data_IF_419109024793
#
_entry.id   IF_419109024793
#
_cell.length_a   1.000
_cell.length_b   1.000
_cell.length_c   1.000
_cell.angle_alpha   90.00
_cell.angle_beta   90.00
_cell.angle_gamma   90.00
#
_symmetry.space_group_name_H-M   'P 1'
#
loop_
_entity.id
_entity.type
_entity.pdbx_description
1 polymer ?
#
# COMPACT_ATOMS: atom_id res chain seq x y z
N UNK A 1 22.50 33.18 -23.45
CA UNK A 1 20.82 32.72 -22.87
C UNK A 1 20.52 31.20 -23.72
N UNK A 2 20.57 30.19 -23.16
CA UNK A 2 20.29 29.16 -24.25
C UNK A 2 19.69 27.66 -23.24
N UNK A 3 18.40 27.13 -23.40
CA UNK A 3 17.85 26.16 -23.42
C UNK A 3 17.50 25.24 -21.50
N UNK A 4 16.27 26.10 -21.69
CA UNK A 4 15.43 25.38 -20.60
C UNK A 4 14.72 23.97 -21.45
N UNK A 5 15.24 22.83 -20.46
CA UNK A 5 14.99 21.40 -20.43
C UNK A 5 14.89 20.92 -19.31
N UNK A 6 13.87 20.59 -18.24
CA UNK A 6 12.16 20.79 -18.61
C UNK A 6 12.15 19.10 -18.92
N UNK A 7 11.32 18.61 -18.22
CA UNK A 7 11.31 16.90 -18.11
C UNK A 7 11.91 15.94 -18.59
N UNK A 8 12.36 15.18 -17.70
CA UNK A 8 12.83 13.86 -17.37
C UNK A 8 12.40 13.83 -15.91
N UNK A 9 10.93 13.72 -15.90
CA UNK A 9 10.10 13.17 -14.59
C UNK A 9 9.02 12.35 -15.91
N UNK A 10 9.78 11.04 -16.45
CA UNK A 10 9.14 10.08 -16.43
C UNK A 10 9.29 9.11 -15.69
N UNK A 11 8.46 8.95 -14.84
CA UNK A 11 6.64 9.03 -14.81
C UNK A 11 6.59 7.03 -14.69
N UNK A 12 7.66 6.44 -14.75
CA UNK A 12 7.51 4.93 -14.46
C UNK A 12 7.59 5.34 -12.96
N UNK A 13 6.17 5.49 -12.58
CA UNK A 13 5.81 5.15 -10.93
C UNK A 13 5.81 3.38 -11.44
N UNK A 14 6.91 3.06 -10.97
CA UNK A 14 7.23 1.08 -10.68
C UNK A 14 6.69 1.29 -9.45
N UNK A 15 5.10 0.78 -9.44
CA UNK A 15 4.47 0.63 -8.10
C UNK A 15 5.47 -0.42 -7.37
N UNK A 16 6.20 0.62 -6.12
CA UNK A 16 6.89 0.22 -5.37
C UNK A 16 6.57 -0.44 -4.77
N UNK A 17 7.04 -2.03 -4.52
CA UNK A 17 6.96 -3.38 -3.72
C UNK A 17 7.08 -2.95 -2.67
N UNK A 18 6.34 -3.11 -1.58
CA UNK A 18 7.33 -2.81 -0.06
C UNK A 18 6.78 -4.76 0.71
N UNK A 19 7.50 -4.97 1.16
CA UNK A 19 7.60 -6.04 2.30
C UNK A 19 6.12 -5.84 3.40
N UNK A 20 5.53 -7.40 3.46
CA UNK A 20 4.31 -7.16 4.01
C UNK A 20 4.41 -6.36 5.38
N UNK A 21 5.67 -6.43 6.28
CA UNK A 21 5.88 -5.58 6.84
C UNK A 21 5.63 -4.34 7.57
N UNK A 22 6.45 -3.68 5.99
CA UNK A 22 6.11 -2.11 5.86
C UNK A 22 4.65 -1.71 5.39
N UNK A 23 4.20 -2.58 4.78
CA UNK A 23 2.59 -2.55 4.26
C UNK A 23 2.10 -2.34 5.31
N UNK A 24 1.94 -3.61 6.51
CA UNK A 24 1.40 -3.46 7.58
C UNK A 24 1.61 -2.35 8.37
N UNK A 25 2.63 -2.20 8.52
CA UNK A 25 2.64 -0.72 9.66
C UNK A 25 2.00 0.60 8.72
N UNK A 26 2.69 0.61 7.37
CA UNK A 26 1.37 1.99 6.62
C UNK A 26 0.06 1.77 6.51
N UNK A 27 -0.53 0.29 6.54
CA UNK A 27 -1.93 0.25 6.88
C UNK A 27 -2.30 0.59 8.88
N UNK A 28 -1.26 -0.05 9.54
CA UNK A 28 -2.11 0.72 11.09
C UNK A 28 -1.97 2.26 10.83
N UNK A 29 -1.05 2.96 10.06
CA UNK A 29 -0.95 4.13 10.35
C UNK A 29 -2.27 4.98 9.17
N UNK A 30 -2.05 4.92 8.18
CA UNK A 30 -2.88 4.57 7.36
C UNK A 30 -4.50 4.78 7.59
N UNK A 31 -4.66 3.52 7.99
CA UNK A 31 -6.35 3.04 7.76
C UNK A 31 -6.70 3.09 9.21
N UNK A 32 -5.86 3.44 10.04
CA UNK A 32 -6.63 2.82 11.52
C UNK A 32 -6.60 1.52 12.08
N UNK A 33 -6.03 0.68 11.64
CA UNK A 33 -6.36 -1.02 11.89
C UNK A 33 -5.37 -1.15 13.08
N UNK A 34 -5.66 -1.86 13.82
CA UNK A 34 -4.80 -2.53 15.31
C UNK A 34 -3.74 -3.23 14.16
N UNK A 35 -2.69 -3.74 15.27
CA UNK A 35 -1.75 -4.66 14.85
C UNK A 35 -2.29 -6.13 14.39
N UNK A 36 -3.63 -6.28 15.39
CA UNK A 36 -4.01 -8.24 15.37
C UNK A 36 -5.11 -7.83 13.71
N UNK A 37 -5.57 -6.83 13.18
CA UNK A 37 -6.80 -6.83 12.36
C UNK A 37 -6.02 -6.34 11.43
N UNK A 38 -4.74 -6.19 11.02
CA UNK A 38 -3.31 -5.32 9.94
C UNK A 38 -3.34 -6.98 9.65
N UNK A 39 -2.32 -7.94 10.56
CA UNK A 39 -2.16 -9.36 10.91
C UNK A 39 -3.18 -10.01 9.39
N UNK A 40 -4.59 -9.94 10.57
CA UNK A 40 -5.53 -10.24 9.73
C UNK A 40 -6.20 -10.01 8.30
N UNK A 41 -5.89 -8.75 7.80
CA UNK A 41 -6.26 -8.57 6.82
C UNK A 41 -5.08 -8.39 5.53
N UNK A 42 -3.91 -8.73 6.56
CA UNK A 42 -2.46 -8.96 5.23
C UNK A 42 -2.16 -10.82 6.00
N UNK A 43 -3.01 -11.22 6.21
CA UNK A 43 -2.78 -12.53 6.81
C UNK A 43 -2.63 -13.86 5.20
N UNK A 44 -3.60 -13.62 4.20
CA UNK A 44 -3.27 -14.49 3.27
C UNK A 44 -2.67 -13.31 2.04
N UNK A 45 -2.21 -12.41 2.11
CA UNK A 45 -1.71 -10.96 1.26
C UNK A 45 -0.02 -11.97 1.13
N UNK A 46 0.30 -11.08 -0.07
CA UNK A 46 1.77 -11.94 -0.50
C UNK A 46 2.64 -10.97 0.00
N UNK A 47 4.15 -11.82 0.45
CA UNK A 47 5.41 -11.05 1.17
C UNK A 47 5.27 -9.56 0.34
N UNK A 48 5.46 -9.40 -0.32
CA UNK A 48 5.99 -7.85 -1.11
C UNK A 48 4.55 -8.11 -2.37
N UNK A 49 4.76 -6.35 -1.84
CA UNK A 49 3.06 -5.84 -2.68
C UNK A 49 2.82 -4.51 -2.27
N UNK A 50 2.21 -3.51 -3.26
CA UNK A 50 1.95 -1.84 -3.45
C UNK A 50 1.68 -1.31 -2.82
N UNK A 51 1.05 -0.44 -2.22
CA UNK A 51 0.28 0.35 -0.89
C UNK A 51 -0.95 0.41 -1.53
N UNK A 52 -1.68 0.46 -3.15
CA UNK A 52 -2.62 -0.03 -3.68
C UNK A 52 -3.44 -1.27 -3.25
N UNK A 53 -2.50 -2.50 -3.91
CA UNK A 53 -2.75 -3.64 -3.64
C UNK A 53 -3.17 -3.85 -1.92
N UNK A 54 -2.59 -3.19 -1.10
CA UNK A 54 -2.64 -2.91 0.69
C UNK A 54 -4.27 -2.68 1.02
N UNK A 55 -4.09 -0.97 0.11
CA UNK A 55 -5.52 -0.59 0.33
C UNK A 55 -6.68 -1.52 -0.22
N UNK A 56 -7.08 -2.23 -1.33
CA UNK A 56 -8.02 -2.71 -1.16
C UNK A 56 -7.73 -4.05 -0.26
N UNK A 57 -6.85 -5.06 -0.10
CA UNK A 57 -7.14 -5.75 1.12
C UNK A 57 -7.54 -5.46 2.45
N UNK A 58 -7.14 -4.07 2.89
CA UNK A 58 -8.03 -3.54 4.14
C UNK A 58 -9.38 -3.16 3.72
N UNK A 59 -9.66 -2.51 2.95
CA UNK A 59 -11.25 -2.49 2.30
C UNK A 59 -11.97 -3.56 1.86
N UNK A 60 -10.99 -5.06 1.63
CA UNK A 60 -12.32 -5.71 1.33
C UNK A 60 -12.19 -6.59 3.24
N UNK A 61 -11.22 -6.33 3.75
CA UNK A 61 -11.36 -7.00 5.11
C UNK A 61 -12.36 -5.95 6.42
N UNK A 62 -12.13 -4.66 6.00
CA UNK A 62 -13.58 -4.16 6.46
C UNK A 62 -14.86 -3.90 6.32
N UNK A 63 -14.78 -4.19 4.43
CA UNK A 63 -16.22 -4.51 4.22
C UNK A 63 -16.78 -5.97 4.62
N UNK A 64 -15.87 -7.16 4.72
CA UNK A 64 -16.23 -8.74 5.19
C UNK A 64 -16.84 -8.45 6.70
N UNK A 65 -16.16 -7.65 7.81
CA UNK A 65 -15.97 -7.36 8.99
C UNK A 65 -17.36 -6.30 9.83
N UNK A 66 -18.30 -5.84 8.60
CA UNK A 66 -18.92 -4.99 9.01
C UNK A 66 -20.39 -5.84 8.56
N UNK A 67 -20.50 -7.51 8.40
CA UNK A 67 -21.78 -8.25 7.73
C UNK A 67 -22.36 -8.90 9.43
#
# INVERSE_FOLDING_TARGET
MARRTGADQDGDQQAVKYAKEQIMKVAEQKFGLNRTEAIAAFFDALDEMTVEEAEEFVKQFKERTVE
#
